data_IF_209837322476
#
_entry.id   IF_209837322476
#
_cell.length_a   1.000
_cell.length_b   1.000
_cell.length_c   1.000
_cell.angle_alpha   90.00
_cell.angle_beta   90.00
_cell.angle_gamma   90.00
#
_symmetry.space_group_name_H-M   'P 1'
#
loop_
_entity.id
_entity.type
_entity.pdbx_description
1 polymer ?
#
# COMPACT_ATOMS: atom_id res chain seq x y z
N UNK A 1 -1.34 9.41 0.51
CA UNK A 1 -2.02 7.87 1.53
C UNK A 1 -1.69 6.99 0.60
N UNK A 2 -1.58 5.41 0.81
CA UNK A 2 -0.98 4.50 0.69
C UNK A 2 -1.91 3.37 0.31
N UNK A 3 -2.18 2.34 -0.63
CA UNK A 3 -3.29 1.61 -0.34
C UNK A 3 -3.10 0.04 -1.69
N UNK A 4 -3.20 -0.95 -1.17
CA UNK A 4 -3.65 -1.92 -1.88
C UNK A 4 -5.12 -1.39 -3.28
N UNK A 5 -4.85 -1.34 -4.37
CA UNK A 5 -5.77 -1.94 -5.26
C UNK A 5 -6.28 -3.22 -5.18
N UNK A 6 -7.87 -3.59 -4.73
CA UNK A 6 -8.21 -4.67 -4.82
C UNK A 6 -8.49 -4.64 -6.01
N UNK A 7 -9.70 -3.94 -6.60
CA UNK A 7 -10.21 -4.26 -7.78
C UNK A 7 -10.59 -3.07 -8.60
N UNK A 8 -10.78 -2.05 -9.58
CA UNK A 8 -11.51 -1.66 -10.94
C UNK A 8 -12.88 -1.77 -10.93
N UNK A 9 -13.32 -1.05 -10.85
CA UNK A 9 -15.17 -1.12 -11.60
C UNK A 9 -15.89 0.24 -12.04
N UNK A 10 -16.66 0.23 -12.69
CA UNK A 10 -17.23 1.25 -13.76
C UNK A 10 -18.76 1.42 -12.66
N UNK A 11 -18.73 3.00 -12.70
CA UNK A 11 -19.88 3.64 -11.83
C UNK A 11 -20.73 4.60 -12.96
N UNK A 12 -22.07 3.44 -13.50
CA UNK A 12 -22.93 3.98 -14.16
C UNK A 12 -24.26 5.01 -13.82
N UNK A 13 -24.07 6.31 -13.99
CA UNK A 13 -25.05 6.79 -12.83
C UNK A 13 -26.74 6.94 -13.97
N UNK A 14 -27.55 6.46 -14.01
CA UNK A 14 -28.39 6.12 -14.68
C UNK A 14 -29.73 7.30 -15.34
N UNK A 15 -29.30 8.31 -14.76
CA UNK A 15 -29.93 9.40 -15.37
C UNK A 15 -29.49 10.48 -15.70
N UNK A 16 -28.11 9.96 -16.18
CA UNK A 16 -27.32 10.82 -16.59
C UNK A 16 -26.19 10.21 -17.95
N UNK A 17 -26.47 11.27 -19.13
CA UNK A 17 -26.07 10.91 -20.41
C UNK A 17 -23.99 10.24 -20.26
N UNK A 18 -23.72 10.84 -19.04
CA UNK A 18 -22.72 10.76 -18.68
C UNK A 18 -21.46 9.63 -19.00
N UNK A 19 -20.56 9.79 -19.86
CA UNK A 19 -20.09 8.63 -19.38
C UNK A 19 -19.71 7.42 -17.80
N UNK A 20 -19.83 6.40 -18.04
CA UNK A 20 -19.27 5.39 -16.88
C UNK A 20 -17.78 5.94 -15.98
N UNK A 21 -18.08 6.26 -15.15
CA UNK A 21 -17.16 6.85 -13.99
C UNK A 21 -15.96 5.78 -13.76
N UNK A 22 -14.54 5.55 -14.13
CA UNK A 22 -13.44 5.03 -13.46
C UNK A 22 -13.31 4.54 -11.64
N UNK A 23 -13.42 3.73 -11.14
CA UNK A 23 -13.45 3.89 -10.02
C UNK A 23 -12.63 2.67 -9.61
N UNK A 24 -11.57 2.78 -8.42
CA UNK A 24 -11.07 1.64 -7.71
C UNK A 24 -11.26 1.57 -6.36
N UNK A 25 -11.53 0.48 -5.94
CA UNK A 25 -11.51 0.11 -4.70
C UNK A 25 -10.01 -0.17 -3.73
N UNK A 26 -9.95 0.54 -2.89
CA UNK A 26 -8.36 0.27 -2.21
C UNK A 26 -8.66 -0.04 -0.79
N UNK A 27 -7.41 -0.83 -0.35
CA UNK A 27 -7.45 -1.19 1.54
C UNK A 27 -6.42 -0.14 1.40
N UNK A 28 -6.77 0.57 2.40
CA UNK A 28 -5.54 2.09 2.15
C UNK A 28 -4.90 1.11 4.25
N UNK A 29 -3.61 1.67 3.63
CA UNK A 29 -2.33 0.97 4.76
C UNK A 29 -2.90 2.09 6.18
N UNK A 30 -2.40 1.85 7.30
CA UNK A 30 -2.46 2.73 8.14
C UNK A 30 -1.21 3.71 8.43
N UNK A 31 -1.30 4.22 9.55
CA UNK A 31 -0.36 5.07 9.63
C UNK A 31 1.30 4.39 10.50
N UNK A 32 2.42 5.23 9.42
CA UNK A 32 3.85 4.40 9.75
C UNK A 32 3.94 4.34 11.30
N UNK A 33 4.51 2.99 11.52
CA UNK A 33 5.14 2.62 12.84
C UNK A 33 6.12 3.78 13.19
N UNK A 34 5.50 4.47 14.02
CA UNK A 34 6.38 5.95 14.69
C UNK A 34 7.80 5.56 15.45
N UNK A 35 8.36 4.33 15.97
CA UNK A 35 8.72 4.01 16.36
C UNK A 35 10.62 3.57 15.64
N UNK A 36 9.78 2.64 14.77
CA UNK A 36 10.54 2.15 13.77
C UNK A 36 10.90 3.42 12.26
N UNK A 37 10.00 4.14 12.45
CA UNK A 37 10.33 5.91 11.10
C UNK A 37 11.22 6.26 11.95
N UNK A 38 11.21 6.19 13.53
CA UNK A 38 12.40 7.27 14.59
C UNK A 38 12.95 6.86 14.29
N UNK A 39 13.96 5.23 14.72
CA UNK A 39 14.72 4.83 14.88
C UNK A 39 15.62 4.64 13.64
N UNK A 40 14.96 4.73 12.55
CA UNK A 40 15.93 4.78 11.27
C UNK A 40 15.97 6.10 10.24
N UNK A 41 15.93 7.07 11.11
CA UNK A 41 16.18 8.41 11.00
C UNK A 41 15.08 9.24 9.89
N UNK A 42 13.90 8.61 9.27
CA UNK A 42 12.65 8.68 8.87
C UNK A 42 13.42 7.76 7.25
N UNK A 43 13.47 7.00 7.55
CA UNK A 43 14.01 6.06 5.90
C UNK A 43 13.06 4.87 6.14
N UNK A 44 12.83 4.64 7.37
CA UNK A 44 11.84 3.19 7.16
C UNK A 44 10.56 3.46 7.44
N UNK A 45 9.48 3.77 6.20
CA UNK A 45 8.08 3.91 6.17
C UNK A 45 7.47 2.50 6.11
N UNK A 46 6.70 2.14 7.70
CA UNK A 46 6.36 0.78 7.51
C UNK A 46 4.61 0.84 8.20
N UNK A 47 3.68 0.03 7.41
CA UNK A 47 2.71 0.31 8.16
C UNK A 47 1.93 -1.27 7.92
N UNK A 48 0.73 -1.03 8.68
CA UNK A 48 -0.22 -2.18 8.62
C UNK A 48 -1.03 -2.24 7.22
N UNK A 49 -1.20 -3.27 6.93
CA UNK A 49 -2.13 -3.14 5.33
C UNK A 49 -3.75 -3.27 6.17
N UNK A 50 -4.54 -2.64 5.25
CA UNK A 50 -6.25 -2.86 5.53
C UNK A 50 -6.63 -2.20 7.01
N UNK A 51 -5.51 -1.48 7.98
CA UNK A 51 -5.98 -0.37 9.38
C UNK A 51 -6.69 0.69 9.08
N UNK A 52 -6.48 1.34 8.24
CA UNK A 52 -7.52 2.37 7.34
C UNK A 52 -8.57 2.21 6.78
N UNK A 53 -9.13 0.48 6.52
CA UNK A 53 -10.08 0.40 6.26
C UNK A 53 -9.82 0.38 4.45
N UNK A 54 -11.32 0.20 3.54
CA UNK A 54 -11.56 0.19 2.68
C UNK A 54 -12.58 1.58 2.21
N UNK A 55 -11.75 2.03 0.88
CA UNK A 55 -12.27 3.27 0.20
C UNK A 55 -12.35 2.90 -1.48
N UNK A 56 -13.28 3.73 -1.72
CA UNK A 56 -13.94 3.57 -3.13
C UNK A 56 -12.97 5.23 -3.75
N UNK A 57 -11.98 5.19 -4.80
CA UNK A 57 -11.48 6.68 -5.02
C UNK A 57 -11.64 6.57 -6.84
N UNK A 58 -11.64 7.52 -7.22
CA UNK A 58 -11.64 7.82 -8.86
C UNK A 58 -10.07 6.85 -9.52
N UNK A 59 -10.43 6.19 -10.20
CA UNK A 59 -9.03 5.28 -10.73
C UNK A 59 -7.87 6.63 -11.14
N UNK A 60 -8.61 7.58 -11.64
CA UNK A 60 -7.28 8.22 -12.33
C UNK A 60 -6.67 9.17 -11.09
N UNK A 61 -7.16 9.33 -9.87
CA UNK A 61 -6.66 10.13 -8.37
C UNK A 61 -5.52 8.83 -8.19
N UNK A 62 -5.14 8.21 -8.83
CA UNK A 62 -3.58 7.27 -8.41
C UNK A 62 -2.54 8.04 -8.98
N UNK A 63 -1.61 8.68 -8.04
CA UNK A 63 -0.58 9.32 -8.52
C UNK A 63 0.56 8.23 -8.86
N UNK A 64 0.79 7.34 -8.70
CA UNK A 64 2.09 6.52 -8.96
C UNK A 64 1.95 4.91 -8.12
N UNK A 65 2.65 3.83 -8.38
CA UNK A 65 2.49 2.57 -7.84
C UNK A 65 3.80 2.74 -7.24
N UNK A 66 4.03 2.05 -5.91
CA UNK A 66 4.89 2.07 -5.20
C UNK A 66 4.91 0.50 -4.83
N UNK A 67 5.97 -0.28 -4.81
CA UNK A 67 6.27 -1.58 -3.78
C UNK A 67 6.04 -1.34 -2.33
N UNK A 68 4.54 -2.32 -1.65
CA UNK A 68 4.51 -2.83 -0.81
C UNK A 68 4.59 -4.14 -0.23
N UNK A 69 6.02 -3.98 0.46
CA UNK A 69 6.29 -5.66 0.71
C UNK A 69 6.33 -5.83 2.23
N UNK A 70 6.19 -7.27 2.33
CA UNK A 70 6.13 -7.85 3.37
C UNK A 70 7.33 -7.65 4.38
N UNK A 71 6.74 -7.43 5.45
CA UNK A 71 7.79 -7.14 6.29
C UNK A 71 8.92 -8.70 6.41
N UNK A 72 9.64 -8.93 6.23
CA UNK A 72 10.53 -10.11 6.64
C UNK A 72 10.10 -10.94 7.75
N UNK A 73 10.08 -12.21 7.47
CA UNK A 73 10.27 -13.15 8.91
C UNK A 73 11.58 -13.37 9.17
N UNK A 74 11.81 -13.20 10.59
CA UNK A 74 13.60 -13.70 10.47
C UNK A 74 13.25 -14.93 11.32
N UNK A 75 13.98 -16.21 10.92
CA UNK A 75 14.03 -17.25 11.49
C UNK A 75 15.08 -17.37 12.86
N UNK A 76 14.35 -18.01 14.02
CA UNK A 76 14.87 -17.65 15.10
C UNK A 76 14.63 -16.67 16.32
N UNK A 77 13.92 -15.69 15.98
CA UNK A 77 13.33 -14.81 16.35
C UNK A 77 12.14 -15.02 17.85
N UNK A 78 12.36 -14.60 18.81
CA UNK A 78 11.24 -14.61 19.29
C UNK A 78 10.01 -14.81 19.22
N UNK A 79 8.77 -15.18 19.26
CA UNK A 79 7.65 -15.47 18.94
C UNK A 79 6.77 -14.23 19.36
N UNK A 80 6.97 -13.70 20.45
CA UNK A 80 6.70 -12.48 20.82
C UNK A 80 6.98 -11.10 19.44
N UNK A 81 8.26 -11.32 18.89
CA UNK A 81 8.70 -10.32 18.10
C UNK A 81 8.28 -10.89 16.72
N UNK A 82 7.87 -12.18 16.23
CA UNK A 82 7.28 -11.92 15.21
C UNK A 82 5.94 -11.70 15.44
N UNK A 83 5.14 -11.74 16.08
CA UNK A 83 4.17 -11.40 16.23
C UNK A 83 3.91 -9.98 16.21
N UNK A 84 4.64 -9.08 16.58
CA UNK A 84 4.96 -7.55 16.31
C UNK A 84 4.88 -7.21 14.79
N UNK A 85 5.49 -8.15 14.29
CA UNK A 85 5.80 -7.75 12.87
C UNK A 85 4.46 -7.92 11.90
N UNK A 86 4.07 -9.30 12.49
CA UNK A 86 3.10 -9.64 11.68
C UNK A 86 1.83 -8.77 10.21
N UNK A 87 1.95 -8.82 9.49
CA UNK A 87 1.08 -7.84 8.53
C UNK A 87 1.51 -6.69 8.31
N UNK A 88 2.93 -6.40 8.57
CA UNK A 88 3.54 -4.89 8.41
C UNK A 88 4.24 -5.42 6.91
N UNK A 89 4.15 -3.86 6.61
CA UNK A 89 5.08 -3.87 5.62
C UNK A 89 5.43 -2.69 5.33
N UNK A 90 6.68 -2.61 4.30
CA UNK A 90 7.42 -1.67 4.42
C UNK A 90 7.52 -0.81 2.74
N UNK A 91 7.68 0.46 2.80
CA UNK A 91 7.45 0.70 1.42
C UNK A 91 8.51 0.81 1.10
N UNK A 92 9.08 1.04 -0.45
CA UNK A 92 9.92 0.73 -1.58
C UNK A 92 9.95 1.44 -2.88
N UNK A 93 9.84 2.42 -2.63
CA UNK A 93 9.49 3.70 -3.68
C UNK A 93 10.79 3.82 -5.42
N UNK A 94 11.86 3.39 -4.69
CA UNK A 94 12.16 3.04 -6.42
C UNK A 94 13.00 1.53 -6.74
N UNK A 95 12.49 0.96 -7.39
CA UNK A 95 12.85 -0.41 -7.70
C UNK A 95 13.49 0.20 -8.75
N UNK A 96 15.08 -0.81 -8.81
CA UNK A 96 16.27 -0.38 -9.62
C UNK A 96 16.02 -0.35 -10.99
N UNK A 97 16.15 0.59 -11.53
CA UNK A 97 16.38 0.52 -13.05
C UNK A 97 17.08 -1.04 -13.87
N UNK A 98 16.17 -1.45 -14.38
CA UNK A 98 16.65 -2.73 -14.63
C UNK A 98 17.13 -2.04 -16.28
N UNK A 99 18.16 -2.04 -16.21
CA UNK A 99 18.94 -1.28 -17.99
C UNK A 99 18.52 -3.00 -18.51
N UNK A 100 17.45 -2.88 -19.75
CA UNK A 100 17.67 -4.15 -20.16
C UNK A 100 18.61 -4.02 -21.20
N UNK A 101 19.31 -4.51 -21.56
CA UNK A 101 20.33 -4.84 -22.61
C UNK A 101 19.88 -5.30 -23.77
N UNK A 102 19.40 -4.48 -24.69
CA UNK A 102 18.81 -4.98 -25.96
C UNK A 102 19.88 -6.01 -26.85
#
# INVERSE_FOLDING_TARGET
>A
ELGEVQYYFRYIMRESDKEPTPLAMVSVFGIPDRALLKESFNTLWVARMGEAGMRVIPAKSIQSVVAMIPFPSQRGVPPEVEERFRGLHFLYEKMGLGYSVE
#
